data_IF_101710113124
#
_entry.id   IF_101710113124
#
_cell.length_a   1.000
_cell.length_b   1.000
_cell.length_c   1.000
_cell.angle_alpha   90.00
_cell.angle_beta   90.00
_cell.angle_gamma   90.00
#
_symmetry.space_group_name_H-M   'P 1'
#
loop_
_entity.id
_entity.type
_entity.pdbx_description
1 polymer ?
#
# COMPACT_ATOMS: atom_id res chain seq x y z
N UNK A 1 10.69 -1.36 -18.21
CA UNK A 1 9.84 -0.59 -16.75
C UNK A 1 9.05 -1.38 -16.12
N UNK A 2 9.37 -1.01 -14.97
CA UNK A 2 8.37 -1.81 -13.88
C UNK A 2 6.90 -1.24 -14.18
N UNK A 3 6.06 -2.20 -14.59
CA UNK A 3 4.91 -1.78 -14.56
C UNK A 3 4.03 -1.39 -13.24
N UNK A 4 3.20 -0.29 -12.88
CA UNK A 4 2.53 -0.15 -11.85
C UNK A 4 1.35 -0.60 -12.28
N UNK A 5 0.70 -1.81 -11.11
CA UNK A 5 -0.22 -2.25 -11.03
C UNK A 5 -1.28 -0.69 -10.43
N UNK A 6 -2.08 -0.76 -11.40
CA UNK A 6 -3.01 0.79 -10.68
C UNK A 6 -4.06 0.02 -9.94
N UNK A 7 -3.61 0.76 -8.30
CA UNK A 7 -4.56 0.69 -7.41
C UNK A 7 -3.71 -0.64 -6.17
N UNK A 8 -2.56 -1.25 -6.49
CA UNK A 8 -1.98 -1.67 -5.62
C UNK A 8 -0.98 -1.14 -4.89
N UNK A 9 -0.11 -1.17 -3.53
CA UNK A 9 0.69 -0.77 -3.37
C UNK A 9 1.95 -1.68 -3.02
N UNK A 10 3.59 -1.12 -2.96
CA UNK A 10 4.20 -1.55 -3.19
C UNK A 10 4.43 -1.90 -1.24
N UNK A 11 5.18 -2.93 -1.18
CA UNK A 11 5.83 -3.26 0.12
C UNK A 11 6.65 -2.10 0.74
N UNK A 12 7.73 -1.29 -0.40
CA UNK A 12 8.50 -0.36 0.01
C UNK A 12 7.83 1.05 0.15
N UNK A 13 6.25 1.33 -0.63
CA UNK A 13 5.57 2.34 -1.10
C UNK A 13 5.00 2.28 0.32
N UNK A 14 4.75 1.47 1.03
CA UNK A 14 3.72 1.34 2.51
C UNK A 14 4.66 1.77 3.38
N UNK A 15 5.70 1.46 3.50
CA UNK A 15 6.98 1.43 4.66
C UNK A 15 7.18 3.06 4.49
N UNK A 16 8.01 3.47 3.24
CA UNK A 16 7.87 4.90 2.83
C UNK A 16 7.15 5.60 3.37
N UNK A 17 5.54 5.77 3.14
CA UNK A 17 4.28 6.38 3.91
C UNK A 17 4.18 6.48 5.17
N UNK A 18 4.32 5.09 5.84
CA UNK A 18 4.28 4.78 7.49
C UNK A 18 5.41 5.47 8.51
N UNK A 19 6.51 5.21 7.43
CA UNK A 19 7.68 6.09 8.23
C UNK A 19 7.51 7.90 7.63
N UNK A 20 6.77 8.54 7.12
CA UNK A 20 6.78 9.82 7.13
C UNK A 20 5.40 9.93 7.76
N UNK A 21 4.31 9.42 8.03
CA UNK A 21 3.15 9.01 9.14
C UNK A 21 4.23 9.33 10.46
N UNK A 22 4.80 8.21 10.47
CA UNK A 22 5.47 8.55 11.80
C UNK A 22 6.19 9.61 12.85
N UNK A 23 6.86 10.25 11.08
CA UNK A 23 7.62 11.38 11.52
C UNK A 23 6.65 12.83 11.41
N UNK A 24 5.44 12.70 10.74
CA UNK A 24 4.53 13.71 10.99
C UNK A 24 2.94 13.18 10.61
N UNK A 25 3.28 13.65 12.06
CA UNK A 25 1.53 12.73 12.06
C UNK A 25 0.40 13.16 11.71
N UNK A 26 0.59 14.63 11.96
CA UNK A 26 -0.55 15.44 11.75
C UNK A 26 -0.75 15.40 9.81
N UNK A 27 0.01 15.27 9.36
CA UNK A 27 0.13 15.01 7.21
C UNK A 27 -0.34 13.27 7.60
N UNK A 28 -1.06 12.47 7.90
CA UNK A 28 -0.87 11.15 7.79
C UNK A 28 -1.63 11.15 6.27
N UNK A 29 -1.32 10.06 5.70
CA UNK A 29 -2.52 9.89 4.45
C UNK A 29 -3.05 8.57 4.98
N UNK A 30 -2.45 7.61 6.01
CA UNK A 30 -2.55 6.19 5.89
C UNK A 30 -4.20 5.86 6.10
N UNK A 31 -5.54 6.77 6.56
CA UNK A 31 -6.43 6.25 6.28
C UNK A 31 -6.95 6.20 4.53
N UNK A 32 -6.43 6.99 3.85
CA UNK A 32 -6.80 7.17 2.66
C UNK A 32 -5.69 6.09 1.54
N UNK A 33 -4.86 5.80 2.38
CA UNK A 33 -3.95 4.33 1.22
C UNK A 33 -4.72 3.12 1.68
N UNK A 34 -5.17 2.91 2.71
CA UNK A 34 -5.64 1.95 3.73
C UNK A 34 -6.44 0.93 2.25
N UNK A 35 -7.31 1.55 1.60
CA UNK A 35 -7.48 0.80 0.71
C UNK A 35 -7.06 -0.07 -0.44
N UNK A 36 -5.75 0.36 -0.69
CA UNK A 36 -4.94 0.00 -1.77
C UNK A 36 -4.00 -1.02 -0.78
N UNK A 37 -4.05 -1.29 0.26
CA UNK A 37 -3.37 -2.28 1.29
C UNK A 37 -3.91 -3.56 1.17
N UNK A 38 -5.32 -3.29 1.59
CA UNK A 38 -6.52 -4.34 1.44
C UNK A 38 -6.54 -4.61 -0.02
N UNK A 39 -6.65 -3.62 -1.18
CA UNK A 39 -6.45 -4.49 -2.46
C UNK A 39 -5.47 -5.04 -2.48
N UNK A 40 -4.25 -4.93 -2.17
CA UNK A 40 -2.92 -5.98 -2.56
C UNK A 40 -2.99 -7.02 -1.73
N UNK A 41 -3.31 -7.15 -0.29
CA UNK A 41 -3.66 -8.45 0.35
C UNK A 41 -5.01 -9.30 -0.65
N UNK A 42 -5.64 -8.90 -1.05
CA UNK A 42 -7.11 -9.68 -1.61
C UNK A 42 -6.15 -9.85 -3.38
N UNK A 43 -5.44 -9.25 -3.76
CA UNK A 43 -4.96 -9.61 -5.34
C UNK A 43 -3.74 -10.92 -4.56
N UNK A 44 -3.15 -10.77 -3.41
CA UNK A 44 -2.12 -11.79 -3.21
C UNK A 44 -2.97 -13.08 -3.17
N UNK A 45 -3.97 -12.90 -2.55
CA UNK A 45 -4.70 -13.95 -1.97
C UNK A 45 -5.51 -14.67 -3.20
N UNK A 46 -5.67 -14.35 -4.07
CA UNK A 46 -6.57 -14.43 -5.13
C UNK A 46 -5.46 -15.14 -6.48
N UNK A 47 -4.01 -14.91 -5.94
CA UNK A 47 -3.05 -14.94 -6.61
C UNK A 47 -2.03 -16.44 -6.09
N UNK A 48 -2.43 -16.95 -4.62
CA UNK A 48 -2.02 -18.24 -3.75
C UNK A 48 -2.56 -19.00 -3.91
N UNK A 49 -4.61 -18.71 -4.83
CA UNK A 49 -5.40 -19.86 -4.50
C UNK A 49 -5.31 -20.66 -6.05
N UNK A 50 -4.66 -20.12 -6.83
CA UNK A 50 -4.49 -19.91 -8.53
C UNK A 50 -3.25 -20.81 -8.74
#
# INVERSE_FOLDING_TARGET
QIVRMPGLIRVSEFVEETREDYNSPTTSTFVSRMPQCRQTIASLEEAEIK
#
